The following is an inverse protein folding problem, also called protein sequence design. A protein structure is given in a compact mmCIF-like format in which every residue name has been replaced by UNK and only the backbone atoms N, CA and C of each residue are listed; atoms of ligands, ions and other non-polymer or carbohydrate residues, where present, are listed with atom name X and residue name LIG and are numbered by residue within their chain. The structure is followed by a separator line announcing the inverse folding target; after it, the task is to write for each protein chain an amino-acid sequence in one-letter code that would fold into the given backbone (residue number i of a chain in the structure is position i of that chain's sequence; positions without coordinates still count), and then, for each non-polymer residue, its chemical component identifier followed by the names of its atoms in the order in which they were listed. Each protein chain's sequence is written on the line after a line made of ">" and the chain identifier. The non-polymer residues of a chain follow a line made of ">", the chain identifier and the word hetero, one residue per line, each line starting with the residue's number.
data_IF_333249514106
#
_entry.id   IF_333249514106
#
_cell.length_a   1.000
_cell.length_b   1.000
_cell.length_c   1.000
_cell.angle_alpha   90.00
_cell.angle_beta   90.00
_cell.angle_gamma   90.00
#
_symmetry.space_group_name_H-M   'P 1'
#
loop_
_entity.id
_entity.type
_entity.pdbx_description
1 polymer ?
#
# COMPACT_ATOMS: atom_id res chain seq x y z
N UNK A 1 -5.49 50.03 27.57
CA UNK A 1 -5.28 50.61 26.47
C UNK A 1 -3.94 49.85 25.45
N UNK A 2 -4.01 49.79 24.29
CA UNK A 2 -2.70 49.43 23.53
C UNK A 2 -1.23 49.51 23.77
N UNK A 3 -0.40 49.03 23.75
CA UNK A 3 0.73 48.41 22.85
C UNK A 3 1.23 47.80 22.28
N UNK A 4 1.53 48.57 20.65
CA UNK A 4 1.66 47.37 19.90
C UNK A 4 3.42 47.17 19.55
N UNK A 5 3.16 45.46 19.05
CA UNK A 5 4.61 45.50 18.18
C UNK A 5 3.56 44.42 16.75
N UNK A 6 3.53 45.48 15.90
CA UNK A 6 3.70 44.95 14.38
C UNK A 6 5.31 44.34 14.02
N UNK A 7 5.15 43.33 14.06
CA UNK A 7 6.27 42.74 12.69
C UNK A 7 5.16 42.25 12.43
N UNK A 8 5.33 43.04 11.19
CA UNK A 8 4.91 42.31 9.67
C UNK A 8 6.18 41.88 8.96
N UNK A 9 5.48 40.59 8.92
CA UNK A 9 6.71 39.58 8.12
C UNK A 9 6.20 39.42 6.96
N UNK A 10 6.97 41.17 5.97
CA UNK A 10 6.45 41.07 4.74
C UNK A 10 7.53 40.43 4.06
N UNK A 11 7.53 39.32 4.41
CA UNK A 11 8.39 38.18 3.20
C UNK A 11 7.26 37.82 2.22
N UNK A 12 7.71 38.22 1.02
CA UNK A 12 6.72 37.98 -0.45
C UNK A 12 6.56 36.36 -0.18
N UNK A 13 5.45 36.04 -0.56
CA UNK A 13 5.26 34.50 -0.25
C UNK A 13 5.82 33.72 -1.27
N UNK A 14 6.63 32.89 -1.22
CA UNK A 14 7.38 32.17 -1.67
C UNK A 14 7.02 31.96 -3.51
N UNK A 15 7.50 31.83 -4.50
CA UNK A 15 7.33 32.06 -5.67
C UNK A 15 6.84 30.65 -5.38
N UNK A 16 5.45 30.29 -6.04
CA UNK A 16 5.17 29.28 -6.06
C UNK A 16 5.08 28.66 -7.53
N UNK A 17 6.37 27.69 -7.51
CA UNK A 17 7.01 26.68 -8.59
C UNK A 17 5.28 26.74 -9.55
N UNK A 18 5.44 27.01 -10.86
CA UNK A 18 4.29 26.64 -11.71
C UNK A 18 4.19 25.27 -11.54
N UNK A 19 3.17 24.37 -11.36
CA UNK A 19 2.92 23.25 -11.10
C UNK A 19 3.55 21.78 -11.99
N UNK A 20 4.42 21.09 -11.13
CA UNK A 20 5.08 20.60 -12.70
C UNK A 20 4.25 19.69 -13.29
N UNK A 21 4.38 19.76 -14.35
CA UNK A 21 3.51 19.10 -15.70
C UNK A 21 3.05 17.52 -15.31
N UNK A 22 2.29 17.44 -16.16
CA UNK A 22 1.88 15.79 -15.42
C UNK A 22 2.34 15.00 -16.18
N UNK A 23 2.46 13.36 -15.53
CA UNK A 23 3.09 12.58 -16.06
C UNK A 23 2.91 12.33 -17.75
N UNK A 24 1.80 12.77 -18.70
CA UNK A 24 1.68 12.88 -19.48
C UNK A 24 2.49 14.03 -20.50
N UNK A 25 2.66 15.11 -20.11
CA UNK A 25 2.87 15.84 -20.80
C UNK A 25 4.45 15.91 -20.77
N UNK A 26 5.30 15.08 -19.71
CA UNK A 26 6.64 15.41 -19.77
C UNK A 26 7.28 14.60 -20.85
N UNK A 27 8.01 14.94 -21.19
CA UNK A 27 9.03 13.89 -22.32
C UNK A 27 9.61 12.70 -21.68
N UNK A 28 9.34 11.99 -22.07
CA UNK A 28 9.71 10.38 -21.81
C UNK A 28 11.28 10.24 -21.38
N UNK A 29 11.79 10.77 -22.40
CA UNK A 29 13.44 10.34 -22.61
C UNK A 29 13.77 10.92 -20.80
N UNK A 30 13.63 11.96 -21.07
CA UNK A 30 14.11 12.95 -19.26
C UNK A 30 13.41 12.29 -18.34
N UNK A 31 11.93 11.84 -18.23
CA UNK A 31 11.21 10.49 -16.87
C UNK A 31 12.26 9.30 -16.76
N UNK A 32 12.84 8.70 -18.30
CA UNK A 32 13.49 7.43 -18.09
C UNK A 32 14.96 8.02 -17.85
N UNK A 33 15.45 9.20 -17.75
CA UNK A 33 16.57 9.56 -17.03
C UNK A 33 16.70 9.60 -15.76
N UNK A 34 15.56 10.55 -15.30
CA UNK A 34 15.41 10.70 -13.90
C UNK A 34 15.18 9.56 -13.03
N UNK A 35 14.59 8.37 -13.72
CA UNK A 35 13.96 7.09 -12.93
C UNK A 35 15.32 6.05 -13.11
N UNK A 36 16.32 6.49 -14.08
CA UNK A 36 17.02 5.88 -14.39
C UNK A 36 16.81 4.07 -14.82
N UNK A 37 15.95 4.42 -15.84
CA UNK A 37 15.30 3.39 -16.77
C UNK A 37 16.09 2.63 -17.92
N UNK A 38 17.44 3.03 -18.13
CA UNK A 38 17.97 2.80 -19.11
C UNK A 38 17.79 3.20 -20.55
N UNK A 39 18.38 2.02 -21.58
CA UNK A 39 18.37 2.31 -22.43
C UNK A 39 17.07 2.13 -23.53
N UNK A 40 16.16 1.20 -22.57
CA UNK A 40 15.00 0.79 -23.48
C UNK A 40 14.13 1.64 -22.50
N UNK A 41 14.36 2.58 -21.79
CA UNK A 41 13.58 3.43 -20.36
C UNK A 41 12.27 4.27 -21.07
N UNK A 42 12.58 4.96 -22.01
CA UNK A 42 12.01 6.57 -23.05
C UNK A 42 10.33 5.90 -23.75
N UNK A 43 11.04 3.81 -24.34
CA UNK A 43 9.84 3.58 -25.05
C UNK A 43 8.96 2.77 -23.98
N UNK A 44 9.44 2.95 -22.44
CA UNK A 44 8.54 1.83 -21.70
C UNK A 44 7.50 2.80 -20.90
N UNK A 45 8.23 4.25 -21.17
CA UNK A 45 7.34 5.45 -20.50
C UNK A 45 6.41 5.86 -21.35
N UNK A 46 6.78 6.05 -22.64
CA UNK A 46 5.85 6.44 -24.01
C UNK A 46 4.74 5.31 -23.93
N UNK A 47 5.05 3.78 -23.45
CA UNK A 47 4.08 3.08 -24.19
C UNK A 47 2.94 3.26 -22.52
N UNK A 48 3.66 3.59 -21.42
CA UNK A 48 2.97 3.63 -20.11
C UNK A 48 2.16 4.97 -20.04
N UNK A 49 2.53 6.09 -20.99
CA UNK A 49 1.85 7.23 -21.25
C UNK A 49 0.55 6.64 -22.05
N UNK A 50 0.63 6.11 -23.44
CA UNK A 50 -0.05 5.49 -24.45
C UNK A 50 -1.04 4.73 -23.82
N UNK A 51 -0.79 3.74 -22.54
CA UNK A 51 -1.66 3.11 -21.91
C UNK A 51 -2.90 4.09 -20.77
N UNK A 52 -1.96 5.05 -19.97
CA UNK A 52 -3.09 6.03 -19.82
C UNK A 52 -4.10 7.13 -20.33
N UNK A 53 -3.37 7.06 -21.25
CA UNK A 53 -4.76 8.11 -22.77
C UNK A 53 -5.45 7.11 -22.34
N UNK A 54 -5.41 6.19 -23.09
CA UNK A 54 -6.77 4.92 -23.49
C UNK A 54 -7.48 4.49 -22.24
N UNK A 55 -6.61 4.63 -21.23
CA UNK A 55 -8.17 4.50 -19.84
C UNK A 55 -8.64 5.92 -19.72
N UNK A 56 -7.83 6.73 -19.69
CA UNK A 56 -8.91 8.22 -19.31
C UNK A 56 -10.05 8.44 -20.91
N UNK A 57 -9.59 7.57 -21.78
CA UNK A 57 -10.54 7.36 -23.18
C UNK A 57 -11.84 6.55 -22.26
N UNK A 58 -11.48 5.43 -21.88
CA UNK A 58 -11.98 4.51 -21.65
C UNK A 58 -13.14 4.67 -20.42
N UNK A 59 -12.82 5.34 -19.29
CA UNK A 59 -13.45 5.95 -18.27
C UNK A 59 -14.07 7.51 -18.82
N UNK A 60 -14.42 8.00 -19.77
CA UNK A 60 -14.64 8.86 -20.03
C UNK A 60 -14.57 10.43 -19.23
N UNK A 61 -12.96 10.41 -18.73
CA UNK A 61 -12.59 11.42 -18.10
C UNK A 61 -11.06 11.74 -18.57
N UNK A 62 -11.11 12.59 -19.88
CA UNK A 62 -10.34 12.94 -20.49
C UNK A 62 -10.09 14.41 -19.77
N UNK A 63 -10.47 15.12 -18.88
CA UNK A 63 -9.77 16.31 -18.19
C UNK A 63 -9.01 16.16 -17.02
N UNK A 64 -9.69 14.93 -16.63
CA UNK A 64 -8.46 14.38 -15.26
C UNK A 64 -7.22 14.70 -15.74
N UNK A 65 -6.83 13.95 -16.60
CA UNK A 65 -4.77 14.16 -16.92
C UNK A 65 -4.83 16.11 -16.76
N UNK A 66 -5.00 16.54 -16.76
CA UNK A 66 -4.79 18.37 -16.11
C UNK A 66 -5.41 18.94 -15.98
N UNK A 67 -6.19 18.08 -14.68
CA UNK A 67 -6.85 18.21 -13.18
C UNK A 67 -6.80 17.15 -12.32
N UNK A 68 -5.48 16.42 -12.33
CA UNK A 68 -5.60 15.21 -11.20
C UNK A 68 -5.80 15.07 -9.86
N UNK A 69 -6.47 14.50 -9.27
CA UNK A 69 -6.82 14.93 -7.80
C UNK A 69 -7.02 13.34 -6.66
N UNK A 70 -6.52 13.25 -5.78
CA UNK A 70 -6.15 12.16 -4.69
C UNK A 70 -4.97 11.36 -4.77
N UNK A 71 -4.59 10.39 -4.29
CA UNK A 71 -3.64 9.35 -4.26
C UNK A 71 -2.29 9.06 -5.45
N UNK A 72 -3.55 8.90 -6.39
CA UNK A 72 -3.12 8.43 -7.77
C UNK A 72 -2.41 10.39 -8.64
N UNK A 73 -3.58 11.22 -8.20
CA UNK A 73 -2.83 12.38 -8.66
C UNK A 73 -1.70 12.83 -8.24
N UNK A 74 -1.22 12.20 -6.89
CA UNK A 74 0.20 13.21 -6.31
C UNK A 74 1.25 12.47 -7.05
N UNK A 75 0.93 10.89 -7.38
CA UNK A 75 1.89 10.38 -8.24
C UNK A 75 2.06 10.59 -9.80
N UNK A 76 0.83 10.81 -10.33
CA UNK A 76 0.49 11.88 -11.81
C UNK A 76 1.41 13.00 -11.47
N UNK A 77 1.22 14.13 -11.15
CA UNK A 77 2.16 15.21 -10.42
C UNK A 77 3.70 15.06 -10.60
N UNK A 78 4.07 13.76 -10.25
CA UNK A 78 5.93 13.49 -9.91
C UNK A 78 6.21 14.26 -8.16
N UNK A 79 5.24 14.09 -7.34
CA UNK A 79 5.52 14.51 -6.12
C UNK A 79 6.86 13.61 -5.42
N UNK A 80 6.56 12.24 -5.87
CA UNK A 80 7.92 11.30 -5.83
C UNK A 80 9.07 11.17 -6.05
N UNK A 81 9.05 12.43 -7.31
CA UNK A 81 10.01 11.99 -8.73
C UNK A 81 10.10 10.64 -9.14
N UNK A 82 11.55 9.98 -9.18
CA UNK A 82 11.81 8.57 -9.65
C UNK A 82 10.48 7.61 -9.30
N UNK A 83 10.28 7.16 -7.99
CA UNK A 83 9.33 6.61 -7.29
C UNK A 83 7.91 6.32 -7.64
N UNK A 84 7.56 7.74 -7.93
CA UNK A 84 6.28 8.41 -8.84
C UNK A 84 6.23 7.41 -10.04
N UNK A 85 7.03 7.77 -10.72
CA UNK A 85 7.67 6.72 -12.44
C UNK A 85 7.63 5.33 -12.00
N UNK A 86 8.12 4.82 -11.19
CA UNK A 86 7.94 3.30 -10.58
C UNK A 86 6.39 2.97 -10.22
N UNK A 87 5.75 3.76 -9.74
CA UNK A 87 4.61 3.51 -8.82
C UNK A 87 3.48 3.51 -10.60
N UNK A 88 3.37 4.50 -11.39
CA UNK A 88 3.13 5.12 -12.48
C UNK A 88 3.17 3.37 -12.92
N UNK A 89 4.01 2.93 -13.51
CA UNK A 89 4.79 1.99 -14.85
C UNK A 89 3.92 0.72 -13.68
N UNK A 90 4.23 0.38 -12.64
CA UNK A 90 4.42 -0.56 -11.83
C UNK A 90 1.86 -1.19 -11.97
N UNK A 91 1.69 -0.15 -11.49
CA UNK A 91 0.32 0.18 -11.67
C UNK A 91 -0.45 -0.22 -13.16
N UNK A 92 0.39 0.62 -13.96
CA UNK A 92 -0.23 0.47 -15.86
C UNK A 92 0.21 -0.69 -15.96
N UNK A 93 1.58 -1.34 -15.59
CA UNK A 93 1.63 -2.80 -15.88
C UNK A 93 0.08 -4.11 -15.68
N UNK A 94 -0.11 -3.92 -14.25
CA UNK A 94 -0.95 -4.78 -13.65
C UNK A 94 -2.18 -4.71 -13.87
N UNK A 95 -2.96 -3.47 -14.61
CA UNK A 95 -4.24 -3.21 -15.11
C UNK A 95 -3.73 -3.85 -16.60
N UNK A 96 -3.21 -3.47 -17.62
CA UNK A 96 -3.12 -4.15 -18.51
C UNK A 96 -2.96 -5.86 -18.87
N UNK A 97 -2.65 -6.31 -17.78
CA UNK A 97 -2.50 -7.92 -17.47
C UNK A 97 -4.15 -7.88 -17.31
N UNK A 98 -4.62 -7.53 -16.35
CA UNK A 98 -6.08 -7.37 -16.43
C UNK A 98 -7.24 -7.26 -17.48
N UNK A 99 -6.81 -6.10 -18.19
CA UNK A 99 -7.58 -6.01 -19.10
C UNK A 99 -7.34 -6.97 -20.21
N UNK A 100 -6.22 -7.34 -20.44
CA UNK A 100 -6.12 -8.14 -21.39
C UNK A 100 -6.60 -9.44 -21.36
N UNK A 101 -6.83 -9.97 -20.10
CA UNK A 101 -7.09 -11.60 -19.91
C UNK A 101 -8.57 -11.43 -19.56
N UNK A 102 -9.19 -10.35 -19.10
CA UNK A 102 -10.36 -10.56 -18.40
C UNK A 102 -11.46 -10.60 -19.19
N UNK A 103 -12.86 -11.59 -19.17
CA UNK A 103 -13.94 -11.90 -20.07
C UNK A 103 -14.20 -10.77 -20.72
N UNK A 104 -14.92 -10.80 -21.59
CA UNK A 104 -15.49 -10.40 -23.12
C UNK A 104 -16.87 -9.72 -22.15
N UNK A 105 -17.33 -8.53 -21.79
CA UNK A 105 -18.47 -8.02 -21.15
C UNK A 105 -18.59 -7.17 -19.55
N UNK A 106 -17.44 -7.85 -18.85
CA UNK A 106 -17.10 -7.10 -17.87
C UNK A 106 -15.92 -5.50 -18.31
N UNK A 107 -16.25 -5.05 -18.78
CA UNK A 107 -15.87 -3.51 -19.52
C UNK A 107 -16.25 -2.71 -17.91
N UNK A 108 -17.44 -2.82 -18.04
CA UNK A 108 -18.27 -1.67 -16.83
C UNK A 108 -17.72 -1.40 -15.73
N UNK A 109 -17.42 -3.01 -15.43
CA UNK A 109 -17.21 -3.14 -13.69
C UNK A 109 -15.61 -2.59 -13.80
N UNK A 110 -14.59 -2.83 -14.61
CA UNK A 110 -13.30 -2.69 -14.80
C UNK A 110 -13.41 -0.98 -14.87
N UNK A 111 -14.11 -0.36 -15.56
CA UNK A 111 -14.30 1.48 -15.85
C UNK A 111 -14.85 1.79 -14.63
N UNK A 112 -15.77 1.17 -13.89
CA UNK A 112 -16.41 1.67 -12.37
C UNK A 112 -15.58 1.79 -11.23
N UNK A 113 -14.29 0.79 -11.05
CA UNK A 113 -12.94 0.56 -10.67
C UNK A 113 -12.04 1.83 -10.53
N UNK A 114 -11.71 1.86 -12.07
CA UNK A 114 -11.33 2.86 -12.87
C UNK A 114 -11.28 4.47 -12.25
N UNK A 115 -12.53 4.37 -12.43
CA UNK A 115 -13.32 5.91 -12.08
C UNK A 115 -13.06 5.97 -10.51
N UNK A 116 -13.26 5.39 -9.44
CA UNK A 116 -12.86 5.16 -7.79
C UNK A 116 -11.48 5.57 -7.69
N UNK A 117 -10.77 5.15 -8.44
CA UNK A 117 -9.15 5.03 -8.66
C UNK A 117 -8.26 6.35 -8.40
N UNK A 118 -9.10 6.84 -9.80
CA UNK A 118 -9.29 8.48 -10.31
C UNK A 118 -9.61 9.59 -9.19
N UNK A 119 -10.59 9.35 -8.78
CA UNK A 119 -11.64 9.99 -8.24
C UNK A 119 -12.29 9.84 -7.07
N UNK A 120 -11.48 8.99 -5.74
CA UNK A 120 -11.65 8.51 -4.72
C UNK A 120 -12.43 9.75 -4.07
N UNK A 121 -14.02 8.92 -3.43
CA UNK A 121 -14.17 9.76 -2.24
C UNK A 121 -13.27 10.25 -1.15
N UNK A 122 -12.59 9.23 -0.48
CA UNK A 122 -11.75 9.24 0.26
C UNK A 122 -10.58 8.27 0.34
N UNK A 123 -9.46 8.03 0.73
CA UNK A 123 -8.08 7.22 1.14
C UNK A 123 -8.50 5.53 1.24
N UNK A 124 -9.50 5.11 1.56
CA UNK A 124 -9.78 3.92 1.92
C UNK A 124 -10.91 3.32 0.56
N UNK A 125 -11.66 4.23 -0.30
CA UNK A 125 -12.49 4.25 -0.97
C UNK A 125 -10.80 3.62 -2.41
N UNK A 126 -10.35 4.80 -2.50
CA UNK A 126 -9.18 4.69 -3.07
C UNK A 126 -8.17 2.73 -2.95
N UNK A 127 -7.69 2.89 -2.11
CA UNK A 127 -6.58 1.52 -1.52
C UNK A 127 -7.81 0.33 -1.98
N UNK A 128 -9.30 0.41 -1.27
CA UNK A 128 -9.71 -0.95 -1.89
C UNK A 128 -10.14 -0.99 -3.60
N UNK A 129 -9.99 -0.01 -4.48
CA UNK A 129 -10.47 -0.15 -5.60
C UNK A 129 -9.19 -0.56 -6.25
N UNK A 130 -7.65 0.30 -5.92
CA UNK A 130 -6.34 -0.46 -5.97
C UNK A 130 -6.55 -1.39 -5.96
N UNK A 131 -6.68 -2.38 -4.71
CA UNK A 131 -5.80 -3.15 -4.50
C UNK A 131 -6.99 -4.30 -5.29
N UNK A 132 -7.93 -4.26 -5.33
CA UNK A 132 -9.29 -5.00 -6.13
C UNK A 132 -8.39 -5.15 -7.69
N UNK A 133 -8.04 -3.75 -8.12
CA UNK A 133 -7.42 -4.41 -9.87
C UNK A 133 -6.31 -4.93 -9.48
N UNK A 134 -5.34 -4.44 -8.73
CA UNK A 134 -3.89 -5.50 -8.37
C UNK A 134 -3.78 -6.58 -8.20
N UNK A 135 -4.60 -7.11 -7.59
CA UNK A 135 -4.91 -8.62 -7.25
C UNK A 135 -5.50 -9.54 -8.73
N UNK A 136 -6.58 -8.35 -8.99
CA UNK A 136 -6.78 -8.94 -10.67
C UNK A 136 -5.97 -9.19 -11.41
N UNK A 137 -4.81 -8.40 -11.69
CA UNK A 137 -4.00 -7.84 -12.51
C UNK A 137 -3.07 -9.53 -12.43
N UNK A 138 -2.77 -9.48 -11.03
CA UNK A 138 -2.02 -10.58 -10.63
C UNK A 138 -2.40 -12.06 -10.96
N UNK A 139 -3.91 -12.17 -10.50
CA UNK A 139 -4.51 -13.63 -11.30
C UNK A 139 -4.22 -13.58 -12.39
N UNK A 140 -4.56 -12.48 -13.56
CA UNK A 140 -5.41 -12.39 -15.28
C UNK A 140 -3.49 -12.41 -15.58
N UNK A 141 -2.41 -12.34 -15.08
CA UNK A 141 -0.89 -12.27 -14.97
C UNK A 141 -0.59 -14.29 -15.59
N UNK A 142 -1.33 -15.06 -14.68
CA UNK A 142 -1.14 -16.56 -14.48
C UNK A 142 -2.44 -17.39 -15.17
N UNK A 143 -3.58 -16.82 -14.81
CA UNK A 143 -4.70 -17.75 -14.81
C UNK A 143 -5.80 -16.78 -15.82
N UNK A 144 -5.93 -17.23 -16.99
CA UNK A 144 -7.12 -16.40 -17.66
C UNK A 144 -8.50 -17.79 -18.06
N UNK A 145 -9.06 -17.64 -18.61
CA UNK A 145 -10.16 -16.47 -18.33
C UNK A 145 -10.35 -15.95 -16.63
N UNK A 146 -10.47 -14.50 -16.69
CA UNK A 146 -10.54 -14.15 -15.73
C UNK A 146 -12.32 -13.06 -15.51
N UNK A 147 -13.44 -13.62 -14.63
CA UNK A 147 -14.69 -13.17 -15.01
C UNK A 147 -14.54 -12.55 -13.56
N UNK A 148 -15.45 -11.06 -13.39
CA UNK A 148 -15.50 -10.00 -12.47
C UNK A 148 -17.32 -10.42 -12.40
N UNK A 149 -17.53 -10.05 -10.86
CA UNK A 149 -18.52 -10.58 -10.27
C UNK A 149 -19.06 -11.68 -10.52
N UNK A 150 -18.47 -12.76 -10.91
CA UNK A 150 -19.17 -14.09 -11.67
C UNK A 150 -20.18 -14.35 -10.49
N UNK A 151 -20.96 -14.43 -10.01
CA UNK A 151 -22.51 -14.91 -9.75
C UNK A 151 -23.68 -13.86 -9.89
N UNK A 152 -23.20 -12.71 -10.43
CA UNK A 152 -24.47 -11.80 -11.04
C UNK A 152 -24.40 -12.05 -12.21
N UNK A 153 -25.97 -12.05 -12.59
CA UNK A 153 -26.49 -12.29 -14.08
C UNK A 153 -26.06 -10.79 -14.59
N UNK A 154 -25.50 -11.23 -15.89
CA UNK A 154 -24.55 -9.66 -16.45
C UNK A 154 -26.23 -8.46 -16.80
N UNK A 155 -27.48 -8.92 -17.21
CA UNK A 155 -28.71 -8.01 -17.02
C UNK A 155 -28.83 -7.53 -15.70
N UNK A 156 -28.33 -7.66 -14.61
CA UNK A 156 -28.13 -7.47 -13.08
C UNK A 156 -27.31 -6.70 -13.01
N UNK A 157 -26.40 -6.61 -13.50
CA UNK A 157 -25.33 -5.27 -12.99
C UNK A 157 -25.54 -4.48 -12.93
N UNK A 158 -25.63 -3.84 -11.54
CA UNK A 158 -26.63 -2.25 -11.42
C UNK A 158 -25.86 -1.22 -12.22
N UNK A 159 -26.17 -0.54 -12.71
CA UNK A 159 -25.73 0.37 -13.20
C UNK A 159 -25.23 1.77 -12.26
N UNK A 160 -25.95 1.75 -10.87
CA UNK A 160 -25.50 2.66 -9.95
C UNK A 160 -26.34 1.63 -8.94
N UNK A 161 -25.48 1.28 -7.31
CA UNK A 161 -26.03 0.35 -6.28
C UNK A 161 -24.93 0.18 -5.86
N UNK A 162 -25.78 -0.18 -4.76
CA UNK A 162 -25.07 -1.37 -3.55
C UNK A 162 -24.90 -2.34 -4.37
N UNK A 163 -23.15 -3.15 -3.88
CA UNK A 163 -22.34 -3.94 -4.34
C UNK A 163 -23.22 -5.46 -4.00
N UNK A 164 -23.12 -5.96 -5.26
CA UNK A 164 -24.35 -7.51 -5.10
C UNK A 164 -23.33 -8.47 -4.31
N UNK A 165 -23.96 -9.49 -4.07
CA UNK A 165 -23.75 -10.36 -3.26
C UNK A 165 -22.97 -11.32 -4.40
N UNK A 166 -21.84 -10.84 -4.51
CA UNK A 166 -20.81 -12.12 -5.56
C UNK A 166 -19.35 -12.05 -5.05
N UNK A 167 -18.80 -12.71 -5.46
CA UNK A 167 -17.29 -12.65 -4.74
C UNK A 167 -16.93 -11.64 -6.52
N UNK A 168 -15.95 -10.97 -5.98
CA UNK A 168 -15.07 -10.30 -7.61
C UNK A 168 -14.61 -10.31 -8.23
N UNK A 169 -13.94 -11.63 -7.73
CA UNK A 169 -13.38 -12.64 -9.10
C UNK A 169 -13.74 -13.84 -9.32
N UNK A 170 -14.15 -14.65 -10.61
CA UNK A 170 -14.15 -16.13 -10.67
C UNK A 170 -13.09 -16.26 -12.23
N UNK A 171 -12.42 -17.68 -11.22
CA UNK A 171 -11.20 -18.22 -12.15
C UNK A 171 -11.43 -19.35 -13.40
N UNK A 172 -11.38 -19.18 -14.16
CA UNK A 172 -11.56 -20.67 -14.98
C UNK A 172 -10.05 -21.18 -15.09
N UNK A 173 -10.47 -22.32 -14.60
CA UNK A 173 -9.65 -23.52 -14.46
C UNK A 173 -10.63 -24.65 -15.13
N UNK A 174 -9.39 -26.06 -15.64
CA UNK A 174 -10.08 -27.09 -16.39
C UNK A 174 -10.94 -27.60 -15.23
N UNK A 175 -10.72 -27.51 -14.21
CA UNK A 175 -11.44 -28.47 -13.02
C UNK A 175 -12.74 -27.58 -12.37
N UNK A 176 -13.36 -26.36 -13.16
CA UNK A 176 -13.96 -25.51 -12.59
C UNK A 176 -13.96 -24.22 -12.60
N UNK A 177 -15.20 -23.54 -11.87
CA UNK A 177 -14.40 -22.06 -11.83
C UNK A 177 -14.41 -21.90 -10.45
N UNK A 178 -13.60 -20.95 -9.86
CA UNK A 178 -12.54 -20.27 -8.59
C UNK A 178 -13.36 -19.21 -8.24
N UNK A 179 -13.67 -18.92 -7.36
CA UNK A 179 -13.98 -17.37 -6.69
C UNK A 179 -12.85 -17.49 -5.89
N UNK A 180 -12.61 -15.91 -5.84
CA UNK A 180 -12.03 -14.93 -5.96
C UNK A 180 -12.56 -13.64 -4.79
N UNK A 181 -12.38 -13.82 -3.47
CA UNK A 181 -13.08 -12.12 -2.80
C UNK A 181 -11.94 -11.52 -2.25
N UNK A 182 -11.74 -10.32 -2.52
CA UNK A 182 -11.03 -9.45 -2.41
C UNK A 182 -11.32 -8.51 -1.03
N UNK A 183 -10.08 -8.25 -0.01
CA UNK A 183 -10.53 -7.17 0.84
C UNK A 183 -9.45 -6.64 1.19
N UNK A 184 -8.71 -5.81 1.59
CA UNK A 184 -7.76 -4.39 2.49
C UNK A 184 -8.40 -4.93 4.11
N UNK A 185 -7.46 -5.20 4.76
CA UNK A 185 -7.21 -5.50 5.81
C UNK A 185 -6.81 -4.19 6.67
N UNK A 186 -7.64 -4.07 7.95
CA UNK A 186 -7.52 -2.41 8.20
C UNK A 186 -7.33 -2.87 9.68
N UNK A 187 -6.14 -2.74 10.23
CA UNK A 187 -5.73 -3.02 11.72
C UNK A 187 -5.93 -1.44 12.21
N UNK A 188 -6.69 -1.30 12.50
CA UNK A 188 -7.62 0.48 13.27
C UNK A 188 -6.43 0.49 14.19
N UNK A 189 -5.57 -0.29 15.35
CA UNK A 189 -4.77 -0.07 16.52
C UNK A 189 -3.68 0.43 15.98
N UNK A 190 -2.99 -0.37 15.01
CA UNK A 190 -1.95 -0.28 14.53
C UNK A 190 -2.10 1.73 13.47
N UNK A 191 -2.82 1.55 13.00
CA UNK A 191 -3.55 2.62 12.26
C UNK A 191 -3.22 3.81 13.11
N UNK A 192 -4.13 3.54 13.92
CA UNK A 192 -4.14 4.69 14.93
C UNK A 192 -2.67 5.20 15.76
N UNK A 193 -1.98 4.41 16.30
CA UNK A 193 -0.35 4.20 16.65
C UNK A 193 0.42 5.16 15.48
N UNK A 194 0.71 4.33 14.37
CA UNK A 194 0.96 4.96 12.81
C UNK A 194 0.82 6.71 12.96
N UNK A 195 -0.17 6.94 12.66
CA UNK A 195 -0.79 8.69 13.06
C UNK A 195 -0.32 9.07 14.01
N UNK A 196 -0.28 8.72 15.47
CA UNK A 196 0.71 9.22 16.30
C UNK A 196 1.63 9.64 16.04
N UNK A 197 2.73 7.95 15.85
CA UNK A 197 3.95 8.01 15.41
C UNK A 197 4.74 9.51 14.69
N UNK A 198 3.85 9.39 13.68
CA UNK A 198 3.79 10.66 12.22
C UNK A 198 4.06 11.55 12.69
N UNK A 199 2.99 12.14 13.76
CA UNK A 199 2.82 13.81 14.72
C UNK A 199 4.11 13.55 15.45
N UNK A 200 4.44 12.56 16.30
CA UNK A 200 5.69 12.79 16.86
C UNK A 200 7.03 13.26 15.98
N UNK A 201 7.17 12.35 15.27
CA UNK A 201 8.28 12.63 13.93
C UNK A 201 8.29 14.02 13.38
N UNK A 202 7.02 14.09 12.93
CA UNK A 202 6.90 15.84 12.30
C UNK A 202 7.17 16.94 13.69
N UNK A 203 6.79 16.83 14.84
CA UNK A 203 7.23 17.54 15.75
C UNK A 203 8.48 18.01 15.92
N UNK A 204 9.17 16.86 16.08
CA UNK A 204 10.42 16.95 16.84
C UNK A 204 11.11 16.96 15.68
N UNK A 205 11.56 16.58 14.35
CA UNK A 205 11.69 16.63 12.91
C UNK A 205 11.66 18.34 12.63
N UNK A 206 10.76 19.06 13.03
CA UNK A 206 10.40 20.52 12.69
C UNK A 206 11.31 21.79 13.87
N UNK A 207 11.06 20.95 15.06
CA UNK A 207 11.89 21.58 16.02
C UNK A 207 13.19 21.48 15.80
N UNK A 208 13.65 20.31 15.61
CA UNK A 208 15.05 19.96 15.68
C UNK A 208 15.76 21.00 14.19
N UNK A 209 15.29 20.72 13.87
CA UNK A 209 15.72 22.18 12.43
C UNK A 209 15.70 23.24 12.24
N UNK A 210 14.22 23.89 13.21
CA UNK A 210 14.27 25.33 13.90
C UNK A 210 15.67 25.66 14.40
N UNK A 211 15.92 24.77 15.20
CA UNK A 211 17.14 25.05 16.58
C UNK A 211 18.58 24.83 16.01
N UNK A 212 18.48 24.20 14.60
CA UNK A 212 19.94 23.33 14.33
C UNK A 212 20.37 22.70 15.39
N UNK A 213 20.12 21.78 15.81
CA UNK A 213 20.56 21.03 16.70
C UNK A 213 19.85 19.09 16.31
N UNK A 214 21.36 18.70 16.33
CA UNK A 214 21.15 17.09 15.86
C UNK A 214 21.20 16.28 17.04
N UNK A 215 20.18 15.35 16.56
CA UNK A 215 19.97 14.63 18.12
C UNK A 215 19.65 13.16 17.17
N UNK A 216 19.80 12.12 17.99
CA UNK A 216 19.06 10.56 17.77
C UNK A 216 17.96 10.45 19.21
N UNK A 217 16.84 10.51 18.17
CA UNK A 217 15.56 10.04 19.03
C UNK A 217 15.29 8.51 19.58
N UNK A 218 15.25 7.48 20.15
CA UNK A 218 14.56 6.92 20.55
C UNK A 218 13.14 6.21 21.17
N UNK A 219 11.80 5.88 20.93
CA UNK A 219 10.50 5.80 21.23
C UNK A 219 10.35 4.67 21.54
N UNK A 220 9.66 4.27 22.56
CA UNK A 220 9.13 2.70 22.60
C UNK A 220 7.64 3.04 23.23
N UNK A 221 6.82 2.86 21.75
CA UNK A 221 5.51 3.72 22.33
C UNK A 221 4.49 2.27 22.00
N UNK A 222 3.97 1.64 22.86
CA UNK A 222 2.74 0.45 22.90
C UNK A 222 1.71 0.98 21.95
N UNK A 223 1.06 0.04 21.07
CA UNK A 223 0.15 0.02 20.47
C UNK A 223 -1.08 -0.18 21.69
N UNK A 224 -2.29 1.03 21.52
CA UNK A 224 -3.08 1.36 22.17
C UNK A 224 -3.23 2.19 23.32
N UNK A 225 -1.86 2.72 23.54
CA UNK A 225 -1.11 3.84 23.96
C UNK A 225 -2.48 5.20 24.13
N UNK A 226 -3.22 5.78 25.37
CA UNK A 226 -3.92 6.56 25.38
C UNK A 226 -3.09 8.19 24.55
N UNK A 227 -4.23 9.15 23.95
CA UNK A 227 -3.68 10.17 22.79
C UNK A 227 -3.56 10.88 24.11
N UNK A 228 -4.08 11.61 25.31
CA UNK A 228 -3.46 12.00 25.93
C UNK A 228 -1.82 11.93 26.96
N UNK A 229 -1.55 10.63 26.80
CA UNK A 229 -0.13 10.63 27.22
C UNK A 229 0.55 10.52 26.35
N UNK A 230 0.07 10.51 24.87
CA UNK A 230 1.48 10.40 23.80
C UNK A 230 1.15 12.21 23.40
N UNK A 231 0.29 12.59 24.12
CA UNK A 231 0.23 14.58 23.45
C UNK A 231 1.93 15.38 24.03
N UNK A 232 2.01 14.65 25.30
CA UNK A 232 3.57 15.41 25.84
C UNK A 232 4.56 14.83 24.84
N UNK A 233 4.73 13.96 23.80
CA UNK A 233 5.86 13.63 23.05
C UNK A 233 5.59 14.58 22.10
N UNK A 234 4.76 14.84 21.58
CA UNK A 234 4.87 16.27 20.41
C UNK A 234 4.60 17.71 21.31
N UNK A 235 4.63 17.83 22.56
CA UNK A 235 4.58 19.08 23.29
C UNK A 235 6.15 20.09 22.63
N UNK A 236 5.70 21.35 23.07
CA UNK A 236 6.81 22.37 23.06
C UNK A 236 7.60 21.89 24.42
N UNK A 237 7.01 21.61 25.22
CA UNK A 237 7.67 21.42 26.40
C UNK A 237 8.94 20.11 26.46
N UNK A 238 8.46 18.89 25.45
CA UNK A 238 9.28 17.86 25.33
C UNK A 238 10.25 18.05 23.92
N UNK A 239 9.62 18.32 22.99
CA UNK A 239 10.81 19.05 21.65
C UNK A 239 12.29 20.04 22.64
N UNK A 240 11.29 21.37 23.34
CA UNK A 240 12.69 21.86 23.91
C UNK A 240 13.19 21.11 24.82
N UNK A 241 13.14 20.49 25.87
CA UNK A 241 13.88 19.24 26.32
C UNK A 241 14.69 18.46 25.48
N UNK A 242 14.63 18.09 24.68
CA UNK A 242 15.26 17.63 23.68
C UNK A 242 15.85 17.84 22.91
N UNK A 243 16.39 19.44 22.90
CA UNK A 243 16.79 19.89 21.89
C UNK A 243 17.63 20.77 23.43
N UNK A 244 17.61 21.00 24.07
CA UNK A 244 18.10 22.07 25.42
C UNK A 244 19.02 20.75 26.41
N UNK A 245 19.10 19.44 26.25
CA UNK A 245 19.96 18.89 27.14
C UNK A 245 20.69 17.95 25.76
N UNK A 246 21.96 17.53 25.97
CA UNK A 246 22.72 16.94 25.26
C UNK A 246 22.09 14.96 25.25
N UNK A 247 21.30 14.73 26.08
CA UNK A 247 21.35 12.96 26.41
C UNK A 247 19.73 13.34 27.48
N UNK A 248 18.91 12.28 27.58
CA UNK A 248 17.92 12.13 28.12
C UNK A 248 16.86 10.98 27.95
N UNK A 249 16.50 10.61 29.13
CA UNK A 249 15.33 9.75 29.11
C UNK A 249 13.64 10.03 29.87
N UNK A 250 12.72 9.87 28.88
CA UNK A 250 11.63 10.04 29.82
C UNK A 250 10.40 8.47 29.91
N UNK A 251 9.75 8.50 30.88
CA UNK A 251 9.41 7.05 31.27
C UNK A 251 7.92 7.16 31.93
N UNK A 252 6.67 7.04 31.22
CA UNK A 252 5.36 7.27 31.68
C UNK A 252 4.84 6.34 33.13
N UNK A 253 4.41 6.70 34.09
CA UNK A 253 4.38 5.92 35.34
C UNK A 253 3.27 4.98 34.85
N UNK A 254 3.28 3.89 35.86
CA UNK A 254 2.17 2.44 35.42
C UNK A 254 0.99 2.64 35.86
N UNK A 255 0.72 2.13 34.66
CA UNK A 255 -1.34 2.31 34.58
C UNK A 255 -1.62 3.50 33.62
N UNK A 256 -0.73 4.72 33.32
CA UNK A 256 -0.72 5.13 32.23
C UNK A 256 -1.31 4.60 30.96
N UNK A 257 -0.46 3.70 30.42
CA UNK A 257 -0.96 3.01 28.68
C UNK A 257 -0.61 1.72 28.70
N UNK A 258 -1.11 0.63 28.76
CA UNK A 258 -0.80 -0.60 28.28
C UNK A 258 0.42 -1.27 28.68
N UNK A 259 1.56 -0.46 28.22
CA UNK A 259 2.44 -0.35 28.37
C UNK A 259 3.44 0.74 28.50
N UNK A 260 4.08 1.06 29.77
CA UNK A 260 5.03 1.92 30.06
C UNK A 260 5.78 2.44 28.43
N UNK A 261 5.35 4.35 27.71
CA UNK A 261 6.07 4.64 27.10
C UNK A 261 7.64 5.12 27.36
N UNK A 262 8.01 5.11 26.51
CA UNK A 262 9.72 5.63 26.94
C UNK A 262 10.24 6.13 25.76
N UNK A 263 10.72 7.45 26.18
CA UNK A 263 11.79 7.92 25.20
C UNK A 263 13.06 8.13 25.46
N UNK A 264 14.29 8.48 24.54
CA UNK A 264 15.39 8.64 25.21
C UNK A 264 16.18 9.12 24.15
N UNK A 265 17.16 10.33 24.21
CA UNK A 265 17.68 10.97 22.99
C UNK A 265 18.57 11.33 23.67
N UNK A 266 20.15 11.28 22.58
CA UNK A 266 21.73 11.54 22.30
C UNK A 266 21.92 12.15 21.72
N UNK A 267 22.74 12.85 21.75
CA UNK A 267 23.35 13.33 20.48
C UNK A 267 23.96 12.44 19.34
N UNK A 268 23.55 13.36 17.78
CA UNK A 268 23.64 12.78 16.37
C UNK A 268 24.97 13.11 15.81
N UNK A 269 26.19 12.36 15.58
CA UNK A 269 27.05 12.74 14.84
C UNK A 269 26.24 13.06 13.26
N UNK A 270 26.72 14.55 13.07
CA UNK A 270 25.54 14.95 11.77
C UNK A 270 26.89 15.59 10.90
N UNK A 271 26.69 15.63 9.48
CA UNK A 271 27.74 16.29 8.79
C UNK A 271 27.42 16.85 7.65
N UNK A 272 27.29 18.09 7.25
CA UNK A 272 26.35 18.91 6.25
C UNK A 272 26.45 18.42 5.08
N UNK A 273 27.87 17.87 4.71
CA UNK A 273 28.10 17.34 3.26
C UNK A 273 29.06 15.88 3.50
N UNK A 274 28.98 15.06 2.43
CA UNK A 274 30.00 13.64 2.35
C UNK A 274 31.48 14.33 2.30
N UNK A 275 31.65 15.32 1.59
CA UNK A 275 33.17 15.43 1.96
C UNK A 275 33.93 16.13 3.15
N UNK A 276 33.10 16.49 3.94
CA UNK A 276 33.65 17.02 5.37
C UNK A 276 33.53 16.44 6.87
N UNK A 277 33.32 14.61 6.09
CA UNK A 277 33.02 14.03 7.44
C UNK A 277 34.63 13.87 8.08
N UNK A 278 34.24 14.00 9.57
CA UNK A 278 35.04 13.95 10.52
C UNK A 278 35.41 12.48 10.79
N UNK A 279 36.32 11.46 10.42
CA UNK A 279 36.23 10.26 10.27
C UNK A 279 37.21 9.84 11.82
N UNK A 280 37.76 10.54 12.32
CA UNK A 280 37.86 10.94 13.60
C UNK A 280 36.84 10.48 14.76
N UNK A 281 36.26 11.29 15.02
CA UNK A 281 35.02 11.64 15.64
C UNK A 281 34.51 10.27 15.28
N UNK A 282 33.94 9.94 13.95
CA UNK A 282 33.31 8.24 13.37
C UNK A 282 33.65 7.22 14.28
N UNK A 283 35.13 7.49 14.32
CA UNK A 283 35.79 5.83 14.97
C UNK A 283 35.75 6.28 16.22
N UNK A 284 35.78 7.48 17.06
CA UNK A 284 36.26 7.72 18.47
C UNK A 284 34.40 7.55 19.14
N UNK A 285 33.15 7.35 18.16
CA UNK A 285 32.38 7.07 18.91
C UNK A 285 32.12 5.78 18.54
N UNK A 286 32.52 5.12 18.65
CA UNK A 286 32.77 3.48 18.17
C UNK A 286 32.77 2.88 16.41
N UNK A 287 33.15 3.44 16.02
CA UNK A 287 33.02 2.46 14.59
C UNK A 287 31.99 2.24 13.78
N UNK A 288 31.96 1.48 12.54
CA UNK A 288 30.54 0.93 12.15
C UNK A 288 31.31 -0.21 13.30
N UNK A 289 30.18 -0.93 13.73
CA UNK A 289 28.75 -0.66 13.83
C UNK A 289 27.51 -0.03 15.19
N UNK A 290 27.64 1.27 14.88
CA UNK A 290 26.59 1.85 15.27
C UNK A 290 25.21 1.89 14.18
N UNK A 291 23.86 1.51 14.39
CA UNK A 291 23.05 1.40 13.68
C UNK A 291 22.23 2.94 12.68
N UNK A 292 23.48 3.90 12.89
CA UNK A 292 23.01 5.04 11.89
C UNK A 292 24.62 5.37 11.45
N UNK A 293 25.28 5.19 10.28
CA UNK A 293 26.77 5.73 9.83
C UNK A 293 26.93 7.24 10.26
N UNK A 294 27.91 7.96 9.84
CA UNK A 294 27.39 9.41 9.36
C UNK A 294 26.31 10.12 8.27
N UNK A 295 25.53 10.73 9.62
CA UNK A 295 24.70 11.25 8.40
C UNK A 295 24.39 12.54 7.94
N UNK A 296 25.19 12.18 6.71
CA UNK A 296 24.88 13.19 5.53
C UNK A 296 23.87 13.99 5.19
N UNK A 297 23.37 15.38 5.82
CA UNK A 297 22.26 16.57 5.86
C UNK A 297 21.12 16.19 6.60
N UNK A 298 21.13 14.78 7.19
CA UNK A 298 20.56 14.80 8.14
C UNK A 298 20.12 15.50 9.37
N UNK A 299 19.87 15.76 9.68
CA UNK A 299 20.13 16.51 11.56
C UNK A 299 18.92 15.63 12.43
N UNK A 300 18.12 14.81 12.20
CA UNK A 300 17.18 14.16 12.78
C UNK A 300 17.11 12.26 12.75
N UNK A 301 17.76 11.83 13.86
CA UNK A 301 17.35 10.55 13.59
C UNK A 301 16.72 10.06 14.47
N UNK A 302 15.72 9.08 13.85
CA UNK A 302 14.60 8.66 14.40
C UNK A 302 14.02 6.84 14.62
N UNK A 303 13.46 6.64 16.14
CA UNK A 303 13.50 5.42 15.63
C UNK A 303 12.31 5.02 16.92
N UNK A 304 11.63 4.37 16.22
CA UNK A 304 10.14 4.02 17.28
C UNK A 304 10.19 1.96 17.22
N UNK A 305 9.99 2.21 17.75
CA UNK A 305 9.35 0.32 18.72
C UNK A 305 7.90 0.62 18.96
N UNK A 306 7.09 -0.32 18.59
CA UNK A 306 5.92 -0.37 18.75
C UNK A 306 5.24 -1.90 19.79
N UNK A 307 6.57 -2.00 20.22
CA UNK A 307 6.57 -2.95 21.46
C UNK A 307 5.23 -4.27 21.37
N UNK A 308 5.25 -4.89 19.92
CA UNK A 308 4.19 -5.70 19.85
C UNK A 308 3.79 -6.83 20.60
N UNK A 309 3.24 -7.32 21.09
CA UNK A 309 3.28 -8.60 22.31
C UNK A 309 1.87 -9.34 21.76
N UNK A 310 1.61 -10.14 22.03
CA UNK A 310 0.68 -11.36 22.01
C UNK A 310 -0.88 -10.86 21.91
N UNK A 311 -1.30 -10.21 22.89
CA UNK A 311 -2.29 -9.33 23.25
C UNK A 311 -2.72 -8.10 21.67
N UNK A 312 -1.98 -7.70 21.37
CA UNK A 312 -1.62 -6.95 20.01
C UNK A 312 -2.23 -8.01 18.98
N UNK A 313 -1.16 -8.90 18.87
CA UNK A 313 -1.02 -10.09 17.90
C UNK A 313 -2.59 -11.08 17.79
N UNK A 314 -3.42 -11.10 19.16
CA UNK A 314 -4.57 -11.30 19.42
C UNK A 314 -5.46 -10.97 18.63
N UNK A 315 -5.62 -9.20 18.89
CA UNK A 315 -6.13 -8.08 18.25
C UNK A 315 -6.67 -8.08 16.64
N UNK A 316 -5.16 -8.32 16.68
CA UNK A 316 -4.57 -7.95 15.00
C UNK A 316 -5.90 -8.94 14.19
N UNK A 317 -5.59 -10.48 15.02
CA UNK A 317 -6.07 -12.01 14.39
C UNK A 317 -7.70 -11.80 14.35
N UNK A 318 -8.34 -10.68 15.56
CA UNK A 318 -9.18 -10.67 15.97
C UNK A 318 -10.21 -10.01 14.60
N UNK A 319 -9.47 -8.76 14.59
CA UNK A 319 -10.18 -8.26 13.39
C UNK A 319 -9.70 -8.28 12.03
N UNK A 320 -9.02 -9.34 11.88
CA UNK A 320 -8.76 -9.80 10.64
C UNK A 320 -9.88 -10.97 10.58
N UNK A 321 -9.81 -11.79 11.38
CA UNK A 321 -11.00 -12.70 10.93
C UNK A 321 -12.83 -12.13 10.95
N UNK A 322 -12.97 -10.85 11.45
CA UNK A 322 -14.30 -10.32 11.00
C UNK A 322 -13.63 -9.79 9.89
N UNK A 323 -12.56 -8.87 9.04
CA UNK A 323 -12.94 -8.97 8.01
C UNK A 323 -12.92 -9.95 6.86
N UNK A 324 -12.74 -11.30 7.19
CA UNK A 324 -12.64 -12.60 6.74
C UNK A 324 -14.03 -13.25 6.52
N UNK A 325 -14.62 -13.08 7.74
CA UNK A 325 -16.38 -13.43 8.44
C UNK A 325 -17.44 -12.69 7.13
N UNK A 326 -16.80 -11.16 7.23
CA UNK A 326 -18.14 -10.27 6.54
C UNK A 326 -17.98 -10.80 5.02
N UNK A 327 -16.99 -11.41 4.43
CA UNK A 327 -16.98 -11.99 3.16
C UNK A 327 -17.50 -13.48 2.64
N UNK A 328 -17.86 -13.97 4.14
CA UNK A 328 -18.70 -15.31 3.81
C UNK A 328 -20.02 -15.19 2.92
N UNK A 329 -20.58 -14.19 3.03
CA UNK A 329 -21.70 -14.06 2.34
C UNK A 329 -22.15 -13.97 0.97
N UNK A 330 -20.74 -13.52 0.08
CA UNK A 330 -20.37 -13.70 -1.04
C UNK A 330 -19.91 -15.48 -1.67
N UNK A 331 -19.93 -15.68 -1.07
CA UNK A 331 -19.13 -17.20 -1.47
C UNK A 331 -20.79 -17.93 -2.69
N UNK A 332 -19.86 -18.88 -3.37
CA UNK A 332 -21.12 -19.92 -3.49
C UNK A 332 -20.29 -21.34 -2.64
N UNK A 333 -21.35 -21.83 -1.98
CA UNK A 333 -20.90 -23.21 -1.39
C UNK A 333 -20.66 -24.34 -2.10
N UNK A 334 -20.69 -24.52 -3.29
CA UNK A 334 -19.93 -25.44 -4.24
C UNK A 334 -19.07 -24.76 -5.26
N UNK A 335 -18.45 -23.78 -4.90
CA UNK A 335 -17.26 -23.22 -5.66
C UNK A 335 -16.02 -23.61 -4.66
N UNK A 336 -14.82 -23.77 -4.79
CA UNK A 336 -13.04 -23.69 -4.20
C UNK A 336 -13.71 -22.10 -4.26
N UNK A 337 -13.04 -21.06 -2.94
CA UNK A 337 -13.53 -20.30 -2.43
C UNK A 337 -12.15 -19.38 -1.82
N UNK A 338 -11.62 -18.18 -2.23
CA UNK A 338 -10.52 -17.59 -1.37
C UNK A 338 -10.98 -16.27 -1.34
N UNK A 339 -10.11 -15.65 -0.55
CA UNK A 339 -10.17 -14.28 0.04
C UNK A 339 -8.62 -13.73 -0.23
N UNK A 340 -8.64 -13.10 -1.03
CA UNK A 340 -7.50 -12.42 -0.92
C UNK A 340 -7.02 -10.43 -0.06
N UNK A 341 -6.32 -11.25 0.70
CA UNK A 341 -5.72 -10.04 1.95
C UNK A 341 -4.62 -9.40 1.52
N UNK A 342 -5.07 -7.48 1.18
CA UNK A 342 -3.73 -6.96 1.17
C UNK A 342 -4.07 -6.24 2.82
N UNK A 343 -3.39 -6.06 3.12
CA UNK A 343 -3.11 -5.00 4.76
C UNK A 343 -2.89 -3.71 3.75
N UNK A 344 -3.54 -2.42 4.72
CA UNK A 344 -2.97 -1.35 4.57
C UNK A 344 -1.79 -0.65 4.61
N UNK A 345 -1.26 -1.66 5.64
CA UNK A 345 1.12 -1.38 5.66
C UNK A 345 1.42 -2.60 5.31
N UNK A 346 1.81 -2.65 4.14
CA UNK A 346 2.49 -3.32 3.67
C UNK A 346 3.64 -3.81 4.72
N UNK A 347 4.30 -2.90 5.28
CA UNK A 347 5.51 -3.04 6.44
C UNK A 347 5.26 -2.71 7.92
N UNK A 348 5.39 -3.47 8.75
CA UNK A 348 4.97 -3.03 9.79
C UNK A 348 6.39 -2.95 10.96
N UNK A 349 6.73 -2.41 11.92
CA UNK A 349 7.41 -1.90 12.72
C UNK A 349 7.74 -3.21 13.27
N UNK A 350 8.49 -3.99 13.95
CA UNK A 350 8.91 -5.07 14.69
C UNK A 350 9.83 -4.64 16.03
N UNK A 351 10.18 -3.58 15.87
CA UNK A 351 11.44 -3.03 16.66
C UNK A 351 11.84 -1.42 16.48
N UNK A 352 12.67 -0.66 16.93
CA UNK A 352 13.44 0.56 16.80
C UNK A 352 14.01 0.97 15.34
N UNK A 353 14.17 -0.03 14.51
CA UNK A 353 14.94 0.41 13.45
C UNK A 353 14.32 -1.07 12.50
N UNK A 354 13.52 -2.16 12.93
CA UNK A 354 13.40 -3.40 12.12
C UNK A 354 11.78 -2.99 11.52
N UNK A 355 11.54 -3.04 10.42
CA UNK A 355 10.50 -3.66 9.70
C UNK A 355 10.28 -5.19 8.90
N UNK A 356 9.24 -5.40 9.50
CA UNK A 356 9.07 -6.65 8.62
C UNK A 356 7.87 -6.76 7.89
N UNK A 357 7.68 -7.19 6.56
CA UNK A 357 6.27 -8.01 5.99
C UNK A 357 5.26 -7.92 7.00
N UNK A 358 3.70 -7.28 6.95
CA UNK A 358 3.10 -7.76 8.04
C UNK A 358 2.72 -9.16 7.44
N UNK A 359 2.77 -9.55 6.46
CA UNK A 359 2.31 -10.75 6.06
C UNK A 359 3.39 -12.23 6.74
N UNK A 360 4.53 -11.64 6.88
CA UNK A 360 5.65 -12.84 7.94
C UNK A 360 5.14 -12.82 9.17
N UNK A 361 4.63 -11.65 9.54
CA UNK A 361 4.26 -11.60 11.14
C UNK A 361 3.31 -12.28 11.13
N UNK A 362 1.95 -12.00 10.82
CA UNK A 362 0.66 -12.57 10.96
C UNK A 362 0.43 -13.68 9.76
N UNK A 363 1.12 -14.07 8.93
CA UNK A 363 0.73 -15.19 8.14
C UNK A 363 0.81 -16.10 8.56
N UNK A 364 2.04 -16.92 9.82
CA UNK A 364 2.29 -18.25 10.62
C UNK A 364 0.57 -17.43 11.46
N UNK A 365 -0.46 -16.77 12.26
CA UNK A 365 -1.40 -17.12 13.15
C UNK A 365 -2.24 -17.37 12.12
N UNK A 366 -2.47 -17.59 10.87
CA UNK A 366 -3.86 -17.71 10.17
C UNK A 366 -3.38 -19.47 10.27
N UNK A 367 -1.98 -20.09 9.77
CA UNK A 367 -2.49 -21.54 9.53
C UNK A 367 -2.26 -22.06 11.38
N UNK A 368 -1.70 -21.55 12.35
CA UNK A 368 -1.70 -21.95 13.41
C UNK A 368 -3.34 -22.12 14.17
N UNK A 369 -4.22 -20.56 13.67
CA UNK A 369 -4.82 -20.23 14.75
C UNK A 369 -6.22 -20.02 13.54
N UNK A 370 -6.89 -20.13 12.49
CA UNK A 370 -7.59 -19.47 11.66
C UNK A 370 -7.83 -21.40 11.10
N UNK A 371 -7.25 -22.05 10.69
CA UNK A 371 -6.91 -22.79 9.69
C UNK A 371 -7.45 -24.75 10.84
N UNK A 372 -7.13 -24.25 12.30
CA UNK A 372 -8.07 -25.18 13.02
C UNK A 372 -9.39 -25.28 13.29
N UNK A 373 -9.87 -24.35 13.12
CA UNK A 373 -10.75 -23.74 13.61
C UNK A 373 -12.19 -24.25 12.72
N UNK A 374 -13.07 -25.14 12.54
CA UNK A 374 -14.08 -25.50 11.32
C UNK A 374 -14.72 -24.60 10.98
N UNK A 375 -15.13 -23.35 11.82
CA UNK A 375 -16.12 -22.08 11.04
C UNK A 375 -14.87 -21.64 9.69
N UNK A 376 -14.26 -21.97 9.40
CA UNK A 376 -13.60 -22.10 8.18
C UNK A 376 -13.45 -22.57 7.16
N UNK A 377 -13.43 -23.83 7.77
CA UNK A 377 -14.01 -24.93 6.57
C UNK A 377 -14.68 -24.41 4.74
N UNK A 378 -15.39 -23.63 4.97
CA UNK A 378 -15.56 -22.85 3.78
C UNK A 378 -14.96 -22.72 2.56
N UNK A 379 -13.09 -22.06 3.04
CA UNK A 379 -12.20 -21.21 2.79
C UNK A 379 -11.33 -22.48 2.01
N UNK A 380 -10.95 -21.95 0.55
CA UNK A 380 -10.03 -23.23 0.14
C UNK A 380 -8.90 -23.06 0.67
N UNK A 381 -8.26 -21.57 0.85
CA UNK A 381 -7.15 -21.16 1.15
C UNK A 381 -7.34 -19.50 1.67
N UNK A 382 -6.38 -18.89 1.43
CA UNK A 382 -6.18 -17.20 1.73
C UNK A 382 -4.77 -16.91 0.35
N UNK A 383 -4.94 -15.64 -0.24
CA UNK A 383 -3.85 -15.25 -0.46
C UNK A 383 -3.56 -14.08 -0.25
N UNK A 384 -2.39 -13.84 0.02
CA UNK A 384 -1.62 -12.65 0.90
C UNK A 384 -0.91 -11.71 -0.13
N UNK A 385 -2.09 -10.74 -0.11
CA UNK A 385 -1.33 -9.79 -1.70
C UNK A 385 -0.06 -8.89 -0.61
N UNK A 386 0.84 -8.70 -1.51
CA UNK A 386 2.13 -8.64 -1.01
C UNK A 386 1.93 -6.87 -2.51
N UNK A 387 2.48 -5.59 -1.97
CA UNK A 387 2.45 -4.87 -3.04
C UNK A 387 3.74 -4.06 -2.74
N UNK A 388 4.75 -3.44 -3.49
CA UNK A 388 5.50 -2.71 -3.30
C UNK A 388 5.42 -1.86 -4.65
N UNK A 389 4.44 -0.70 -4.80
CA UNK A 389 3.89 0.26 -6.28
C UNK A 389 5.00 0.75 -6.56
N UNK A 390 6.11 1.03 -6.14
CA UNK A 390 6.96 2.00 -5.73
C UNK A 390 8.64 0.83 -6.19
N UNK A 391 7.72 0.22 -6.61
CA UNK A 391 9.99 -1.06 -6.85
C UNK A 391 10.16 -0.82 -8.11
N UNK A 392 11.41 -0.91 -7.89
CA UNK A 392 12.40 -0.60 -9.15
C UNK A 392 11.97 -2.07 -9.77
N UNK A 393 11.95 -1.52 -11.47
CA UNK A 393 11.79 -2.62 -12.32
C UNK A 393 12.92 -4.15 -12.23
N UNK A 394 14.14 -4.09 -11.66
CA UNK A 394 14.32 -5.16 -11.56
C UNK A 394 13.90 -5.85 -9.88
N UNK A 395 13.19 -5.07 -9.34
CA UNK A 395 12.15 -5.65 -7.95
C UNK A 395 10.99 -6.28 -8.64
N UNK A 396 10.22 -7.29 -7.65
CA UNK A 396 8.86 -7.22 -7.81
C UNK A 396 8.05 -6.73 -7.16
N UNK A 397 7.36 -5.73 -7.93
CA UNK A 397 5.91 -5.32 -7.52
C UNK A 397 4.70 -5.27 -6.93
N UNK A 398 4.40 -6.72 -7.23
CA UNK A 398 3.20 -7.51 -6.66
C UNK A 398 3.78 -8.87 -6.43
N UNK A 399 2.91 -9.39 -5.47
CA UNK A 399 3.17 -11.34 -4.86
C UNK A 399 1.92 -10.99 -4.45
N UNK A 400 1.33 -12.34 -4.86
CA UNK A 400 0.23 -13.46 -4.16
C UNK A 400 0.93 -14.52 -3.45
N UNK A 401 1.22 -14.41 -2.43
CA UNK A 401 1.61 -15.03 -1.67
C UNK A 401 0.41 -16.40 -0.97
N UNK A 402 0.22 -17.51 -2.08
CA UNK A 402 -0.57 -18.70 -1.42
C UNK A 402 -0.67 -19.13 0.10
N UNK A 403 -1.71 -19.31 0.78
CA UNK A 403 -1.89 -19.92 1.87
C UNK A 403 -2.67 -20.82 1.94
N UNK A 404 -2.47 -22.00 2.12
CA UNK A 404 -3.77 -23.23 1.86
C UNK A 404 -4.13 -23.60 2.96
N UNK A 405 -5.66 -23.59 2.92
CA UNK A 405 -6.53 -24.14 4.09
C UNK A 405 -6.60 -25.68 4.07
N UNK A 406 -5.70 -26.82 4.54
CA UNK A 406 -5.78 -27.94 4.59
C UNK A 406 -6.81 -28.47 5.23
N UNK A 407 -7.70 -27.96 5.49
CA UNK A 407 -9.17 -28.26 6.26
C UNK A 407 -10.37 -27.76 5.20
N UNK A 408 -10.19 -27.44 4.13
CA UNK A 408 -11.33 -27.22 3.37
C UNK A 408 -12.48 -28.41 2.88
N UNK A 409 -13.42 -27.39 2.81
CA UNK A 409 -14.61 -28.29 2.19
C UNK A 409 -14.31 -28.78 1.17
N UNK A 410 -13.92 -27.58 0.02
CA UNK A 410 -13.81 -27.68 -1.24
C UNK A 410 -12.66 -27.63 -1.19
N UNK A 411 -11.48 -28.13 -1.41
CA UNK A 411 -9.60 -27.85 -1.93
C UNK A 411 -9.70 -26.94 -3.14
N UNK A 412 -8.62 -26.26 -3.08
CA UNK A 412 -8.44 -25.55 -4.29
C UNK A 412 -7.72 -26.44 -5.44
N UNK A 413 -8.32 -26.50 -6.77
CA UNK A 413 -7.46 -27.23 -7.35
C UNK A 413 -6.22 -27.12 -8.05
N UNK A 414 -5.61 -28.25 -8.57
CA UNK A 414 -4.31 -28.11 -8.57
C UNK A 414 -3.97 -27.45 -9.51
N UNK A 415 -4.98 -27.29 -10.82
CA UNK A 415 -4.30 -26.09 -11.68
C UNK A 415 -3.90 -24.50 -11.38
N UNK A 416 -5.20 -23.94 -10.13
CA UNK A 416 -4.60 -22.52 -9.84
C UNK A 416 -3.46 -23.06 -8.62
N UNK A 417 -3.20 -23.76 -8.29
CA UNK A 417 -1.85 -24.21 -7.59
C UNK A 417 -0.94 -23.70 -7.97
N UNK A 418 -0.68 -24.45 -8.85
CA UNK A 418 0.46 -24.41 -9.53
C UNK A 418 0.62 -22.70 -10.50
N UNK A 419 -0.23 -22.11 -10.44
CA UNK A 419 -0.46 -21.12 -10.71
C UNK A 419 0.08 -19.81 -10.12
N UNK A 420 -0.90 -19.90 -8.88
CA UNK A 420 -0.45 -18.87 -7.82
C UNK A 420 0.86 -19.15 -7.04
N UNK A 421 1.73 -20.45 -6.59
CA UNK A 421 2.77 -20.82 -6.89
C UNK A 421 3.77 -20.25 -8.07
N UNK A 422 4.13 -19.82 -8.95
CA UNK A 422 4.44 -20.04 -10.15
C UNK A 422 4.89 -21.10 -10.82
N UNK A 423 4.38 -21.91 -10.41
CA UNK A 423 5.01 -23.71 -11.13
C UNK A 423 4.09 -23.66 -12.67
N UNK A 424 3.22 -23.14 -13.20
CA UNK A 424 2.74 -22.97 -14.64
C UNK A 424 1.55 -21.66 -14.88
N UNK A 425 1.52 -21.70 -15.74
CA UNK A 425 0.52 -20.81 -17.02
C UNK A 425 -0.79 -21.23 -17.26
N UNK A 426 -1.49 -21.02 -16.77
CA UNK A 426 -2.72 -21.10 -17.74
C UNK A 426 -3.62 -20.26 -18.27
N UNK A 427 -3.77 -20.69 -19.24
CA UNK A 427 -4.71 -19.33 -20.57
C UNK A 427 -5.77 -19.77 -21.47
N UNK A 428 -6.67 -20.18 -21.65
CA UNK A 428 -7.47 -20.59 -22.24
C UNK A 428 -7.62 -19.47 -23.49
N UNK A 429 -7.34 -20.23 -24.33
CA UNK A 429 -7.42 -18.89 -25.51
C UNK A 429 -9.32 -18.89 -25.49
N UNK A 430 -10.12 -17.55 -25.50
CA UNK A 430 -10.89 -17.33 -25.68
C UNK A 430 -11.62 -17.50 -27.35
N UNK A 431 -12.15 -18.40 -27.22
CA UNK A 431 -12.87 -18.47 -28.84
C UNK A 431 -13.96 -17.54 -28.65
N UNK A 432 -13.49 -16.19 -29.07
CA UNK A 432 -14.74 -15.45 -29.80
C UNK A 432 -15.96 -16.40 -29.87
N UNK A 433 -17.13 -15.67 -29.25
CA UNK A 433 -18.94 -16.44 -29.91
C UNK A 433 -18.55 -16.04 -31.39
N UNK A 434 -18.31 -17.33 -32.47
CA UNK A 434 -18.70 -17.04 -33.78
C UNK A 434 -20.12 -16.30 -33.49
N UNK A 435 -20.11 -14.86 -34.61
CA UNK A 435 -21.22 -14.32 -35.20
C UNK A 435 -22.03 -15.56 -35.55
N UNK A 436 -23.93 -15.04 -35.07
CA UNK A 436 -24.09 -16.17 -36.22
C UNK A 436 -24.56 -15.86 -37.34
N UNK A 437 -24.17 -17.05 -38.14
CA UNK A 437 -23.59 -16.74 -39.39
C UNK A 437 -25.13 -16.13 -39.86
N UNK A 438 -25.65 -15.08 -40.46
CA UNK A 438 -26.91 -14.79 -40.57
C UNK A 438 -27.65 -15.45 -41.64
N UNK A 439 -28.87 -16.14 -41.33
CA UNK A 439 -29.20 -17.08 -42.08
C UNK A 439 -29.64 -16.70 -43.42
N UNK A 440 -29.01 -17.59 -44.36
CA UNK A 440 -29.81 -16.89 -45.76
C UNK A 440 -30.82 -16.86 -46.18
N UNK A 441 -31.26 -15.46 -46.74
CA UNK A 441 -32.59 -14.93 -47.06
C UNK A 441 -32.72 -15.71 -47.82
N UNK A 442 -33.77 -16.45 -47.49
CA UNK A 442 -34.93 -17.48 -48.62
C UNK A 442 -35.10 -16.46 -49.59
N UNK A 443 -35.02 -16.34 -51.05
CA UNK A 443 -35.34 -15.67 -51.99
C UNK A 443 -37.00 -15.99 -51.91
#
# INVERSE_FOLDING_TARGET
>A
MSIASDDDDTSPPASVDPPRPGFHERDASAIAEEARLGEEGPLQVERVQDFYRQIFELVEDEVWPGAPVGPFGDQWRGVGGAQSTFYLMNVATVLWELMRNASPGVGRTITQRLKTVLRPTDDHSYEEALVELEIGGMIASRVSPVLLEPLVPDSWRPSHGEQPMSPDYGVRVPEGLVTVEVTVWHWEAYAAWHRMNQTIHTALSARMLKRGIARNVRIELPIGSPQEAVEYLWSHEFCDRVCDTESGNIMTADGVAPRPIRASWRPMLHFPDPDNIDWNAVAANGGLPFAAGPNIGQMFGYSINPCIGDDDRNDALGSLRNSIDRKKRQRDPNLPHFVALASTFSQIALGPNEFGDTWDVFGPLIKERLWPNPRYKWLSGVLHHRHSRVAAPSDLAYFNDYNPNPNAAIPAPDTLVRALTGEAEFHLMWQRPRRPEARPRDT
#
